data_IF_288465180011
#
_entry.id   IF_288465180011
#
_cell.length_a   1.000
_cell.length_b   1.000
_cell.length_c   1.000
_cell.angle_alpha   90.00
_cell.angle_beta   90.00
_cell.angle_gamma   90.00
#
_symmetry.space_group_name_H-M   'P 1'
#
loop_
_entity.id
_entity.type
_entity.pdbx_description
1 polymer ?
#
# COMPACT_ATOMS: atom_id res chain seq x y z
N UNK A 1 -8.49 4.76 38.92
CA UNK A 1 -8.67 3.59 37.75
C UNK A 1 -8.35 4.44 36.22
N UNK A 2 -8.47 5.54 35.80
CA UNK A 2 -8.31 6.11 34.15
C UNK A 2 -6.61 6.65 33.99
N UNK A 3 -6.38 7.47 35.80
CA UNK A 3 -5.08 8.30 35.87
C UNK A 3 -4.24 7.53 35.92
N UNK A 4 -4.12 5.76 36.60
CA UNK A 4 -3.59 5.26 36.81
C UNK A 4 -3.36 4.54 35.79
N UNK A 5 -3.76 4.56 34.55
CA UNK A 5 -3.63 3.41 33.34
C UNK A 5 -3.06 4.26 32.81
N UNK A 6 -2.58 5.88 32.90
CA UNK A 6 -2.52 6.61 31.41
C UNK A 6 -0.96 6.71 32.40
N UNK A 7 -1.04 6.64 33.16
CA UNK A 7 0.53 6.57 34.41
C UNK A 7 1.54 5.31 34.24
N UNK A 8 0.76 4.19 33.88
CA UNK A 8 1.35 2.87 33.33
C UNK A 8 1.69 2.89 31.81
N UNK A 9 0.57 3.51 31.08
CA UNK A 9 1.08 3.98 29.81
C UNK A 9 2.18 5.02 29.13
N UNK A 10 2.30 6.05 29.92
CA UNK A 10 3.16 6.73 29.90
C UNK A 10 4.40 6.14 30.34
N UNK A 11 5.14 5.42 31.18
CA UNK A 11 6.03 4.94 31.31
C UNK A 11 6.65 3.31 30.64
N UNK A 12 5.39 3.43 29.39
CA UNK A 12 5.85 2.17 28.03
C UNK A 12 6.86 2.48 27.56
N UNK A 13 7.88 2.70 27.67
CA UNK A 13 9.25 3.12 27.12
C UNK A 13 10.06 1.29 26.72
N UNK A 14 9.70 1.22 25.06
CA UNK A 14 10.11 0.32 24.40
C UNK A 14 11.76 0.30 24.34
N UNK A 15 11.91 -0.76 24.76
CA UNK A 15 13.73 -1.51 24.84
C UNK A 15 14.36 -1.00 24.00
N UNK A 16 15.46 -1.15 23.83
CA UNK A 16 16.39 -1.22 22.57
C UNK A 16 16.09 -1.86 21.71
N UNK A 17 16.18 -3.52 21.89
CA UNK A 17 15.48 -3.90 21.25
C UNK A 17 14.30 -3.75 20.14
N UNK A 18 13.45 -3.91 20.94
CA UNK A 18 11.68 -3.33 20.21
C UNK A 18 11.62 -1.86 19.54
N UNK A 19 12.80 -0.98 20.23
CA UNK A 19 13.01 0.05 18.92
C UNK A 19 13.59 0.03 18.14
N UNK A 20 14.44 -0.99 18.09
CA UNK A 20 15.22 -1.38 16.55
C UNK A 20 14.51 -2.35 15.21
N UNK A 21 13.61 -3.04 15.68
CA UNK A 21 13.73 -4.37 14.99
C UNK A 21 12.28 -4.41 14.64
N UNK A 22 11.55 -3.77 13.60
CA UNK A 22 10.95 -4.41 12.82
C UNK A 22 11.60 -4.90 11.36
N UNK A 23 11.95 -6.54 11.90
CA UNK A 23 12.91 -7.54 11.38
C UNK A 23 11.90 -8.14 10.10
N UNK A 24 11.82 -7.71 8.89
CA UNK A 24 11.41 -8.01 7.70
C UNK A 24 12.08 -8.98 7.45
N UNK A 25 11.82 -10.49 7.51
CA UNK A 25 12.39 -11.66 7.39
C UNK A 25 12.76 -11.10 5.94
N UNK A 26 14.00 -11.58 5.28
CA UNK A 26 14.64 -12.18 3.72
C UNK A 26 13.67 -12.71 2.98
N UNK A 27 12.85 -13.50 3.51
CA UNK A 27 11.58 -14.22 2.91
C UNK A 27 10.26 -13.28 2.22
N UNK A 28 9.88 -12.15 3.61
CA UNK A 28 8.70 -11.17 3.28
C UNK A 28 9.38 -10.08 2.35
N UNK A 29 10.56 -9.63 2.33
CA UNK A 29 11.07 -8.61 1.64
C UNK A 29 10.85 -9.30 -0.11
N UNK A 30 11.39 -10.37 -0.14
CA UNK A 30 11.75 -11.27 -1.62
C UNK A 30 10.04 -11.54 -1.86
N UNK A 31 9.33 -11.33 -1.02
CA UNK A 31 7.39 -12.16 -1.48
C UNK A 31 7.41 -10.56 -2.04
N UNK A 32 7.62 -9.22 -1.14
CA UNK A 32 7.14 -7.92 -1.55
C UNK A 32 7.72 -7.42 -2.98
N UNK A 33 9.12 -7.96 -2.92
CA UNK A 33 10.08 -8.11 -4.22
C UNK A 33 9.34 -8.27 -5.43
N UNK A 34 8.97 -9.85 -5.20
CA UNK A 34 8.46 -10.16 -6.23
C UNK A 34 6.59 -9.98 -6.83
N UNK A 35 6.16 -9.67 -5.51
CA UNK A 35 4.57 -8.58 -5.56
C UNK A 35 4.70 -7.67 -6.57
N UNK A 36 5.53 -6.58 -6.21
CA UNK A 36 5.75 -5.63 -6.98
C UNK A 36 6.17 -5.90 -8.49
N UNK A 37 6.74 -7.04 -9.15
CA UNK A 37 7.23 -6.90 -10.13
C UNK A 37 6.12 -7.46 -11.49
N UNK A 38 4.61 -7.38 -11.11
CA UNK A 38 3.52 -7.01 -11.72
C UNK A 38 2.87 -6.03 -11.52
N UNK A 39 3.51 -4.96 -10.91
CA UNK A 39 2.70 -3.55 -10.67
C UNK A 39 3.34 -2.95 -11.21
N UNK A 40 2.49 -1.68 -11.39
CA UNK A 40 2.94 -0.01 -12.11
C UNK A 40 2.58 0.95 -10.37
N UNK A 41 3.34 1.59 -10.36
CA UNK A 41 3.36 2.87 -9.98
C UNK A 41 2.94 4.37 -10.41
N UNK A 42 1.53 4.91 -9.80
CA UNK A 42 1.30 6.27 -10.77
C UNK A 42 0.66 7.41 -9.35
N UNK A 43 1.31 8.08 -10.08
CA UNK A 43 1.02 9.07 -9.20
C UNK A 43 0.27 10.77 -10.01
N UNK A 44 -0.41 10.72 -8.86
CA UNK A 44 -1.82 11.93 -9.96
C UNK A 44 -1.30 13.41 -9.35
N UNK A 45 -1.04 14.47 -10.36
CA UNK A 45 -0.35 15.90 -10.33
C UNK A 45 -1.49 16.06 -10.28
N UNK A 46 -2.23 16.66 -9.07
CA UNK A 46 -3.59 17.80 -9.25
C UNK A 46 -3.19 18.96 -7.98
N UNK A 47 -4.18 19.73 -8.28
CA UNK A 47 -4.25 20.40 -6.71
C UNK A 47 -4.76 19.89 -5.74
N UNK A 48 -5.75 19.06 -5.90
CA UNK A 48 -6.70 18.78 -4.71
C UNK A 48 -6.18 17.26 -4.51
N UNK A 49 -6.52 16.88 -3.55
CA UNK A 49 -6.90 15.12 -3.29
C UNK A 49 -7.81 14.55 -3.86
N UNK A 50 -7.32 13.28 -4.90
CA UNK A 50 -8.51 12.80 -5.48
C UNK A 50 -9.27 11.47 -4.29
N UNK A 51 -10.33 11.62 -4.71
CA UNK A 51 -10.79 10.62 -3.70
C UNK A 51 -10.65 8.96 -4.07
N UNK A 52 -10.29 8.11 -3.47
CA UNK A 52 -10.44 7.08 -3.40
C UNK A 52 -11.03 6.28 -4.04
N UNK A 53 -12.34 6.39 -3.61
CA UNK A 53 -13.62 6.37 -4.16
C UNK A 53 -14.14 6.20 -5.74
N UNK A 54 -13.25 7.53 -6.35
CA UNK A 54 -13.30 8.30 -7.55
C UNK A 54 -12.04 7.20 -8.37
N UNK A 55 -11.22 6.99 -7.92
CA UNK A 55 -10.11 5.71 -8.16
C UNK A 55 -10.59 4.17 -8.66
N UNK A 56 -11.26 3.93 -8.01
CA UNK A 56 -11.99 2.50 -7.45
C UNK A 56 -13.02 2.42 -8.82
N UNK A 57 -13.50 3.97 -8.66
CA UNK A 57 -14.47 3.39 -10.04
C UNK A 57 -14.51 3.59 -10.91
N UNK A 58 -13.30 4.47 -11.60
CA UNK A 58 -12.64 4.66 -13.05
C UNK A 58 -12.16 3.28 -12.73
N UNK A 59 -11.41 2.27 -12.08
CA UNK A 59 -11.46 1.00 -12.29
C UNK A 59 -12.08 -0.26 -13.05
N UNK A 60 -13.67 -0.02 -12.08
CA UNK A 60 -14.49 -0.51 -12.74
C UNK A 60 -14.71 -0.45 -14.31
N UNK A 61 -14.50 0.66 -14.77
CA UNK A 61 -14.29 0.96 -16.24
C UNK A 61 -13.39 0.64 -17.10
N UNK A 62 -11.93 0.79 -16.27
CA UNK A 62 -10.34 -0.19 -16.52
C UNK A 62 -10.95 -2.01 -16.90
N UNK A 63 -11.70 -2.48 -16.07
CA UNK A 63 -11.76 -3.61 -16.04
C UNK A 63 -12.29 -4.03 -17.77
N UNK A 64 -12.61 -3.48 -18.68
CA UNK A 64 -13.48 -3.56 -19.67
C UNK A 64 -12.19 -4.40 -20.67
N UNK A 65 -10.72 -3.43 -20.28
CA UNK A 65 -9.37 -3.78 -21.02
C UNK A 65 -8.67 -4.60 -20.41
N UNK A 66 -8.33 -4.47 -18.70
CA UNK A 66 -7.35 -6.25 -18.44
C UNK A 66 -8.22 -6.83 -17.64
N UNK A 67 -8.42 -7.65 -17.24
CA UNK A 67 -8.95 -8.85 -16.26
C UNK A 67 -8.45 -8.24 -15.00
N UNK A 68 -8.77 -8.31 -14.08
CA UNK A 68 -8.93 -8.25 -12.63
C UNK A 68 -7.62 -8.19 -11.88
N UNK A 69 -7.40 -6.69 -12.15
CA UNK A 69 -6.09 -5.77 -11.35
C UNK A 69 -6.65 -5.51 -9.93
N UNK A 70 -5.97 -5.30 -9.08
CA UNK A 70 -6.20 -4.15 -7.69
C UNK A 70 -5.26 -3.18 -7.23
N UNK A 71 -5.93 -2.34 -6.43
CA UNK A 71 -5.69 -0.91 -6.44
C UNK A 71 -4.83 -0.43 -4.79
N UNK A 72 -3.96 -0.03 -4.73
CA UNK A 72 -3.53 0.36 -3.28
C UNK A 72 -3.13 1.79 -3.27
N UNK A 73 -3.77 2.33 -2.27
CA UNK A 73 -3.39 3.87 -2.18
C UNK A 73 -1.85 3.65 -1.13
N UNK A 74 -1.07 4.46 -2.18
CA UNK A 74 0.32 4.54 -0.97
C UNK A 74 0.61 5.76 -0.11
N UNK A 75 -0.27 7.18 -0.30
CA UNK A 75 -0.23 8.09 -0.13
C UNK A 75 -1.18 9.07 -1.26
N UNK A 76 -0.74 10.33 -1.04
CA UNK A 76 -1.92 11.49 -1.61
C UNK A 76 -1.89 11.40 -2.67
N UNK A 77 -2.19 11.49 -3.46
CA UNK A 77 -2.80 10.66 -4.84
C UNK A 77 -1.69 9.91 -5.43
N UNK A 78 -1.02 9.16 -4.45
CA UNK A 78 0.37 7.82 -5.18
C UNK A 78 -0.62 6.71 -5.04
N UNK A 79 -0.84 5.88 -6.23
CA UNK A 79 -1.38 4.54 -6.27
C UNK A 79 -0.42 3.65 -6.77
N UNK A 80 -0.79 2.45 -6.07
CA UNK A 80 0.07 1.16 -6.68
C UNK A 80 -0.78 0.30 -7.61
N UNK A 81 -1.03 -0.14 -8.74
CA UNK A 81 -1.84 -1.20 -9.62
C UNK A 81 -1.03 -2.21 -9.51
N UNK A 82 -1.73 -3.45 -9.17
CA UNK A 82 -1.04 -4.77 -8.76
C UNK A 82 -1.84 -5.57 -10.10
N UNK A 83 -1.27 -6.28 -10.68
CA UNK A 83 -1.92 -6.84 -12.24
C UNK A 83 -1.77 -8.64 -11.34
N UNK A 84 -2.31 -9.36 -12.34
CA UNK A 84 -2.42 -10.74 -11.68
C UNK A 84 -1.28 -11.38 -12.72
N UNK A 85 -0.73 -10.65 -13.51
CA UNK A 85 0.49 -11.20 -14.21
C UNK A 85 0.84 -10.16 -15.37
N UNK A 86 2.08 -10.56 -15.86
CA UNK A 86 2.76 -9.76 -16.57
C UNK A 86 2.14 -9.22 -18.19
N UNK A 87 1.65 -9.88 -18.54
CA UNK A 87 0.17 -10.26 -19.87
C UNK A 87 -0.52 -9.27 -19.63
N UNK A 88 -1.86 -9.33 -18.49
CA UNK A 88 -2.08 -7.69 -17.96
C UNK A 88 -2.09 -6.86 -17.73
N UNK A 89 -0.60 -6.80 -17.14
CA UNK A 89 0.57 -5.25 -16.95
C UNK A 89 0.97 -4.74 -18.27
N UNK A 90 1.23 -5.80 -19.31
CA UNK A 90 1.67 -5.29 -20.68
C UNK A 90 0.51 -4.42 -21.57
N UNK A 91 -0.61 -4.75 -21.36
CA UNK A 91 -1.99 -4.36 -22.29
C UNK A 91 -2.18 -2.76 -21.67
N UNK A 92 -2.09 -2.42 -20.40
CA UNK A 92 -1.80 -0.90 -20.17
C UNK A 92 -0.43 -0.18 -20.12
N UNK A 93 0.31 -0.70 -20.93
CA UNK A 93 1.49 0.31 -20.48
C UNK A 93 1.52 0.87 -22.37
#
# INVERSE_FOLDING_TARGET
>A
MAEELTDVMGKFKLSAEEDLVINLYNEEVEKGVQACKTSLLGKIFCDKTVSFSGIKSFTNTMRKTTRNFKIVELGPNLFQFNFPNKQEMDRVL
#
